data_IF_429305521285
#
_entry.id   IF_429305521285
#
_cell.length_a   1.000
_cell.length_b   1.000
_cell.length_c   1.000
_cell.angle_alpha   90.00
_cell.angle_beta   90.00
_cell.angle_gamma   90.00
#
_symmetry.space_group_name_H-M   'P 1'
#
loop_
_entity.id
_entity.type
_entity.pdbx_description
1 polymer ?
#
# COMPACT_ATOMS: atom_id res chain seq x y z
N UNK A 1 3.17 -29.98 27.96
CA UNK A 1 2.29 -30.40 27.48
C UNK A 1 1.48 -28.52 27.23
N UNK A 2 1.27 -27.97 26.55
CA UNK A 2 1.05 -26.67 25.66
C UNK A 2 1.34 -26.05 24.74
N UNK A 3 1.86 -26.64 23.13
CA UNK A 3 2.26 -26.69 21.69
C UNK A 3 0.76 -25.64 21.09
N UNK A 4 0.43 -24.44 21.78
CA UNK A 4 -0.69 -23.89 21.10
C UNK A 4 -0.88 -22.78 20.91
N UNK A 5 -0.06 -21.13 20.60
CA UNK A 5 -0.93 -20.25 20.11
C UNK A 5 0.11 -19.44 18.99
N UNK A 6 -0.35 -18.32 18.50
CA UNK A 6 -0.23 -17.52 17.83
C UNK A 6 0.43 -18.09 16.10
N UNK A 7 -0.29 -17.94 15.40
CA UNK A 7 -0.09 -18.44 13.96
C UNK A 7 -1.35 -17.53 13.31
N UNK A 8 -1.40 -16.14 13.48
CA UNK A 8 -2.49 -15.40 13.09
C UNK A 8 -2.07 -13.63 12.70
N UNK A 9 -0.91 -13.76 12.62
CA UNK A 9 -0.40 -12.64 11.84
C UNK A 9 0.13 -11.99 10.31
N UNK A 10 -0.45 -12.65 9.75
CA UNK A 10 0.17 -13.06 8.30
C UNK A 10 -1.26 -12.35 7.10
N UNK A 11 -1.82 -11.81 7.55
CA UNK A 11 -3.18 -11.32 6.41
C UNK A 11 -3.62 -10.32 6.46
N UNK A 12 -2.71 -9.39 7.20
CA UNK A 12 -2.99 -7.93 7.21
C UNK A 12 -2.12 -7.58 5.66
N UNK A 13 -1.26 -7.50 5.53
CA UNK A 13 -0.24 -6.96 3.84
C UNK A 13 -0.96 -7.50 2.93
N UNK A 14 -1.82 -8.41 2.40
CA UNK A 14 -2.10 -8.45 1.27
C UNK A 14 -3.96 -7.59 1.10
N UNK A 15 -4.20 -7.26 2.33
CA UNK A 15 -5.77 -6.50 2.24
C UNK A 15 -5.31 -5.06 1.89
N UNK A 16 -4.08 -4.84 2.46
CA UNK A 16 -3.62 -2.84 2.36
C UNK A 16 -3.02 -2.84 0.36
N UNK A 17 -2.31 -3.90 0.35
CA UNK A 17 -1.56 -3.80 -0.77
C UNK A 17 -2.64 -3.70 -2.39
N UNK A 18 -4.17 -4.85 -1.91
CA UNK A 18 -4.73 -4.70 -3.33
C UNK A 18 -5.84 -3.21 -2.66
N UNK A 19 -6.15 -2.31 -1.95
CA UNK A 19 -6.54 -0.97 -1.92
C UNK A 19 -5.60 -0.49 -2.57
N UNK A 20 -4.42 -0.11 -2.00
CA UNK A 20 -3.54 0.52 -2.79
C UNK A 20 -3.59 0.90 -4.15
N UNK A 21 -3.41 -0.89 -4.71
CA UNK A 21 -3.47 -0.75 -6.14
C UNK A 21 -5.03 -0.38 -6.61
N UNK A 22 -5.93 -0.89 -5.44
CA UNK A 22 -7.45 0.39 -6.77
C UNK A 22 -7.26 1.91 -6.67
N UNK A 23 -6.80 2.03 -5.81
CA UNK A 23 -6.63 3.53 -5.69
C UNK A 23 -5.42 4.40 -6.69
N UNK A 24 -4.47 3.37 -6.64
CA UNK A 24 -3.09 4.00 -8.26
C UNK A 24 -4.23 4.06 -9.34
N UNK A 25 -5.21 2.50 -10.03
CA UNK A 25 -6.28 2.53 -11.02
C UNK A 25 -7.40 3.41 -10.89
N UNK A 26 -7.71 3.80 -10.02
CA UNK A 26 -9.06 4.96 -10.06
C UNK A 26 -7.91 6.03 -10.55
N UNK A 27 -6.57 6.44 -10.50
CA UNK A 27 -5.74 7.70 -10.59
C UNK A 27 -5.40 7.42 -12.28
N UNK A 28 -5.53 6.39 -12.96
CA UNK A 28 -5.14 6.12 -13.93
C UNK A 28 -3.50 5.54 -14.37
N UNK A 29 -3.28 5.15 -13.43
CA UNK A 29 -1.87 4.37 -13.13
C UNK A 29 -1.67 2.79 -13.85
N UNK A 30 -0.54 2.66 -14.39
CA UNK A 30 -0.96 1.14 -15.38
C UNK A 30 0.34 0.72 -14.78
N UNK A 31 1.17 -0.65 -15.30
CA UNK A 31 2.09 -1.38 -14.58
C UNK A 31 2.35 -1.31 -13.06
N UNK A 32 0.89 -0.91 -12.38
CA UNK A 32 0.78 -1.10 -11.14
C UNK A 32 1.76 -2.37 -10.09
N UNK A 33 3.05 -2.06 -9.69
CA UNK A 33 3.53 -3.15 -8.56
C UNK A 33 4.01 -2.56 -7.23
N UNK A 34 3.66 -3.15 -5.84
CA UNK A 34 3.75 -2.78 -4.80
C UNK A 34 4.82 -3.57 -4.08
N UNK A 35 5.42 -3.15 -3.45
CA UNK A 35 6.73 -3.65 -2.68
C UNK A 35 6.78 -3.70 -1.17
N UNK A 36 5.61 -3.57 -0.86
CA UNK A 36 5.66 -3.68 0.73
C UNK A 36 5.67 -2.40 1.64
N UNK A 37 5.67 -2.94 2.84
CA UNK A 37 5.21 -1.12 3.66
C UNK A 37 5.97 -0.01 3.58
N UNK A 38 5.57 1.13 3.28
CA UNK A 38 6.31 2.16 3.76
C UNK A 38 6.59 2.74 4.82
N UNK A 39 7.89 2.53 5.52
CA UNK A 39 7.99 2.60 6.77
C UNK A 39 8.17 4.54 6.89
N UNK A 40 8.38 5.38 6.07
CA UNK A 40 9.25 6.54 6.09
C UNK A 40 8.19 7.90 5.40
N UNK A 41 7.24 7.14 4.74
CA UNK A 41 6.35 7.71 3.39
C UNK A 41 5.00 7.92 4.06
N UNK A 42 4.43 7.44 5.18
CA UNK A 42 2.60 7.85 5.41
C UNK A 42 3.08 8.12 6.98
N UNK A 43 2.14 8.79 7.85
CA UNK A 43 2.32 9.19 9.39
C UNK A 43 1.63 8.23 10.45
N UNK A 44 2.34 8.26 11.26
CA UNK A 44 2.18 7.45 12.43
C UNK A 44 1.26 6.81 12.51
N UNK A 45 -0.43 7.80 12.14
CA UNK A 45 -1.44 7.70 12.12
C UNK A 45 -2.18 6.86 10.90
N UNK A 46 -1.46 7.10 10.03
CA UNK A 46 -1.73 5.37 8.72
C UNK A 46 -1.54 3.89 8.89
N UNK A 47 -2.66 3.35 8.79
CA UNK A 47 -2.75 2.23 9.31
C UNK A 47 -2.00 1.50 8.11
N UNK A 48 -2.08 1.90 7.23
CA UNK A 48 -1.94 0.89 6.13
C UNK A 48 -0.49 1.93 4.92
N UNK A 49 0.63 1.68 5.14
CA UNK A 49 1.52 2.31 4.26
C UNK A 49 2.14 1.32 3.09
N UNK A 50 1.80 1.52 1.54
CA UNK A 50 2.25 0.78 0.83
C UNK A 50 2.99 1.32 -0.64
N UNK A 51 4.49 0.79 -0.29
CA UNK A 51 5.02 0.97 -1.47
C UNK A 51 4.79 0.67 -2.81
N UNK A 52 4.73 1.60 -3.90
CA UNK A 52 4.44 1.28 -5.14
C UNK A 52 5.43 2.11 -6.47
N UNK A 53 5.47 1.47 -7.51
CA UNK A 53 6.06 1.68 -8.65
C UNK A 53 5.01 1.55 -9.95
N UNK A 54 4.81 2.37 -10.91
CA UNK A 54 3.64 2.48 -11.46
C UNK A 54 4.08 2.90 -13.28
N UNK A 55 3.73 3.28 -13.65
CA UNK A 55 3.19 4.18 -14.72
C UNK A 55 1.87 5.17 -14.75
N UNK A 56 2.31 6.88 -15.16
CA UNK A 56 1.28 7.48 -15.08
C UNK A 56 1.08 7.52 -16.90
N UNK A 57 -0.28 8.06 -16.49
CA UNK A 57 -1.17 8.91 -17.90
C UNK A 57 0.07 8.82 -19.28
N UNK A 58 0.92 9.08 -18.92
CA UNK A 58 2.54 9.58 -20.31
C UNK A 58 3.04 8.52 -20.16
N UNK A 59 3.01 7.45 -19.57
CA UNK A 59 3.80 6.28 -19.89
C UNK A 59 4.99 6.56 -18.71
N UNK A 60 5.20 7.03 -17.97
CA UNK A 60 6.30 7.88 -17.12
C UNK A 60 6.36 6.64 -16.18
N UNK A 61 7.64 6.42 -15.87
CA UNK A 61 7.84 5.57 -14.05
C UNK A 61 7.38 6.29 -13.19
N UNK A 62 7.00 6.34 -12.82
CA UNK A 62 6.76 7.07 -10.69
C UNK A 62 6.73 5.65 -9.53
N UNK A 63 7.50 6.28 -8.90
CA UNK A 63 7.65 5.43 -7.47
C UNK A 63 7.04 6.66 -6.30
N UNK A 64 6.26 6.13 -5.28
CA UNK A 64 5.84 6.41 -3.91
C UNK A 64 5.40 5.12 -2.80
N UNK A 65 4.09 6.00 -2.02
CA UNK A 65 3.62 5.45 -0.96
C UNK A 65 2.29 5.48 -1.05
N UNK A 66 0.86 4.77 -1.46
CA UNK A 66 -0.41 4.86 -0.94
C UNK A 66 -0.31 4.98 0.52
N UNK A 67 -1.03 6.00 1.24
CA UNK A 67 -1.03 6.22 2.56
C UNK A 67 -2.22 6.32 2.67
N UNK A 68 -3.13 5.01 3.62
CA UNK A 68 -4.18 5.18 4.28
C UNK A 68 -4.72 4.57 5.46
N UNK A 69 -5.74 4.69 6.05
CA UNK A 69 -6.28 4.39 7.43
C UNK A 69 -7.55 3.61 7.47
N UNK A 70 -7.67 2.87 8.35
CA UNK A 70 -9.05 1.70 8.42
C UNK A 70 -10.54 2.87 8.42
N UNK A 71 -10.48 4.17 8.99
CA UNK A 71 -11.44 4.64 8.03
C UNK A 71 -11.31 6.00 7.53
N UNK A 72 -9.86 5.71 6.86
CA UNK A 72 -9.73 6.96 6.19
C UNK A 72 -9.44 6.81 4.96
N UNK A 73 -9.55 8.32 3.82
CA UNK A 73 -8.86 7.84 2.62
C UNK A 73 -8.13 7.39 2.12
N UNK A 74 -7.36 7.21 0.99
CA UNK A 74 -6.14 6.78 0.37
C UNK A 74 -5.72 8.04 -0.06
N UNK A 75 -4.05 8.38 0.04
CA UNK A 75 -3.34 9.46 0.01
C UNK A 75 -2.00 8.80 -0.78
N UNK A 76 -1.70 9.23 -2.13
CA UNK A 76 -1.28 8.96 -2.99
C UNK A 76 0.20 9.77 -2.76
N UNK A 77 1.46 9.51 -2.21
CA UNK A 77 2.58 10.24 -1.94
C UNK A 77 3.81 10.03 -3.04
N UNK A 78 4.06 10.79 -3.92
CA UNK A 78 5.22 10.87 -4.93
C UNK A 78 6.73 11.10 -3.90
N UNK A 79 7.71 10.04 -4.14
CA UNK A 79 8.96 10.15 -3.92
C UNK A 79 9.94 11.27 -4.36
#
# INVERSE_FOLDING_TARGET
MKKLLLITLLLSGCSSSNDAIKALKANGFTDIQTHGHAFFNCSEDDTFATKFTAKNKDGQKISGAVCSGWLKGSTIRFD
#
